data_IF_131157310875
#
_entry.id   IF_131157310875
#
_cell.length_a   1.000
_cell.length_b   1.000
_cell.length_c   1.000
_cell.angle_alpha   90.00
_cell.angle_beta   90.00
_cell.angle_gamma   90.00
#
_symmetry.space_group_name_H-M   'P 1'
#
loop_
_entity.id
_entity.type
_entity.pdbx_description
1 polymer ?
#
# COMPACT_ATOMS: atom_id res chain seq x y z
N UNK A 1 -12.97 -21.16 -6.26
CA UNK A 1 -11.65 -21.63 -5.74
C UNK A 1 -10.79 -21.55 -7.04
N UNK A 2 -9.81 -20.72 -7.06
CA UNK A 2 -9.59 -20.17 -8.48
C UNK A 2 -8.73 -19.18 -8.52
N UNK A 3 -7.81 -18.46 -7.37
CA UNK A 3 -7.15 -17.21 -7.42
C UNK A 3 -5.96 -17.22 -7.23
N UNK A 4 -5.23 -18.22 -7.79
CA UNK A 4 -3.60 -18.39 -7.78
C UNK A 4 -3.16 -19.01 -9.60
N UNK A 5 -3.38 -18.03 -9.94
CA UNK A 5 -2.45 -17.86 -11.34
C UNK A 5 -1.04 -18.13 -11.58
N UNK A 6 -0.11 -18.18 -12.40
CA UNK A 6 1.02 -18.34 -12.26
C UNK A 6 1.83 -16.80 -12.55
N UNK A 7 1.05 -16.10 -13.38
CA UNK A 7 1.56 -14.65 -13.66
C UNK A 7 1.18 -13.74 -12.66
N UNK A 8 0.43 -14.17 -11.10
CA UNK A 8 0.63 -13.33 -9.91
C UNK A 8 1.56 -14.22 -8.99
N UNK A 9 1.78 -15.34 -9.30
CA UNK A 9 2.92 -15.79 -8.42
C UNK A 9 4.50 -15.22 -8.78
N UNK A 10 4.83 -14.85 -9.85
CA UNK A 10 5.75 -14.57 -10.86
C UNK A 10 5.83 -13.01 -10.50
N UNK A 11 4.74 -12.55 -10.66
CA UNK A 11 4.40 -10.84 -9.88
C UNK A 11 5.10 -10.58 -8.56
N UNK A 12 4.57 -11.42 -7.97
CA UNK A 12 4.60 -11.52 -6.20
C UNK A 12 6.28 -11.57 -6.03
N UNK A 13 6.66 -12.67 -6.75
CA UNK A 13 8.45 -13.01 -6.36
C UNK A 13 9.21 -12.50 -6.66
N UNK A 14 8.73 -11.26 -8.03
CA UNK A 14 9.70 -10.38 -8.46
C UNK A 14 9.66 -9.17 -7.61
N UNK A 15 11.11 -8.15 -7.50
CA UNK A 15 11.48 -7.18 -6.64
C UNK A 15 11.64 -6.04 -8.18
N UNK A 16 10.56 -5.33 -7.45
CA UNK A 16 10.84 -3.68 -7.81
C UNK A 16 12.23 -3.21 -8.40
N UNK A 17 12.25 -2.22 -9.09
CA UNK A 17 13.34 -1.69 -10.01
C UNK A 17 13.30 0.12 -10.11
N UNK A 18 14.17 0.35 -9.25
CA UNK A 18 14.40 2.22 -8.96
C UNK A 18 14.81 2.69 -10.12
N UNK A 19 13.62 3.26 -10.89
CA UNK A 19 14.81 4.31 -12.23
C UNK A 19 14.10 5.37 -11.84
N UNK A 20 15.67 6.09 -12.01
CA UNK A 20 16.03 7.52 -11.45
C UNK A 20 15.91 8.43 -12.66
N UNK A 21 15.56 7.98 -13.91
CA UNK A 21 15.80 8.62 -15.08
C UNK A 21 14.27 8.77 -15.67
N UNK A 22 13.58 8.41 -14.84
CA UNK A 22 11.88 8.61 -15.41
C UNK A 22 11.09 9.92 -14.82
N UNK A 23 10.37 10.80 -15.45
CA UNK A 23 9.84 11.71 -14.25
C UNK A 23 9.03 11.23 -13.25
N UNK A 24 8.97 11.99 -11.93
CA UNK A 24 8.33 11.77 -10.99
C UNK A 24 7.17 12.17 -10.65
N UNK A 25 6.24 11.46 -9.60
CA UNK A 25 4.55 12.07 -9.23
C UNK A 25 5.27 13.32 -8.53
N UNK A 26 5.77 13.56 -8.61
CA UNK A 26 6.14 15.34 -7.65
C UNK A 26 6.00 15.96 -9.10
N UNK A 27 6.34 16.08 -10.29
CA UNK A 27 6.52 16.20 -11.13
C UNK A 27 5.19 17.18 -12.05
N UNK A 28 4.36 15.68 -11.60
CA UNK A 28 2.50 15.99 -11.90
C UNK A 28 1.71 17.00 -10.89
N UNK A 29 2.66 17.33 -10.07
CA UNK A 29 1.91 17.91 -8.73
C UNK A 29 1.02 17.06 -7.66
N UNK A 30 1.90 15.94 -7.38
CA UNK A 30 0.94 14.71 -6.76
C UNK A 30 2.61 14.71 -6.21
N UNK A 31 1.72 15.14 -4.32
CA UNK A 31 2.49 14.02 -3.65
C UNK A 31 2.44 12.99 -2.52
N UNK A 32 3.41 12.03 -2.89
CA UNK A 32 3.33 10.93 -2.60
C UNK A 32 2.64 10.03 -0.79
N UNK A 33 1.60 9.60 -0.77
CA UNK A 33 1.41 9.86 0.83
C UNK A 33 1.78 7.56 1.22
N UNK A 34 2.11 8.17 2.43
CA UNK A 34 2.95 6.80 2.82
C UNK A 34 1.92 6.03 2.95
N UNK A 35 2.01 4.45 3.28
CA UNK A 35 1.29 3.28 2.92
C UNK A 35 0.73 3.49 4.33
N UNK A 36 1.59 3.61 5.61
CA UNK A 36 0.88 3.20 6.82
C UNK A 36 -0.33 4.38 7.02
N UNK A 37 -0.56 5.88 6.50
CA UNK A 37 -1.56 6.23 6.35
C UNK A 37 -3.03 6.29 5.72
N UNK A 38 -2.65 4.85 4.95
CA UNK A 38 -3.71 4.29 4.02
C UNK A 38 -4.03 3.23 4.43
N UNK A 39 -3.28 2.09 5.00
CA UNK A 39 -3.11 0.65 5.47
C UNK A 39 -4.71 0.56 6.29
N UNK A 40 -5.02 1.41 7.27
CA UNK A 40 -6.11 1.19 7.92
C UNK A 40 -7.05 1.21 7.44
N UNK A 41 -7.34 1.99 6.22
CA UNK A 41 -8.79 2.25 5.62
C UNK A 41 -8.62 0.89 4.81
N UNK A 42 -7.44 0.18 3.85
CA UNK A 42 -7.65 -0.35 2.71
C UNK A 42 -7.65 -1.70 3.44
N UNK A 43 -7.45 -2.18 4.65
CA UNK A 43 -7.42 -3.09 5.20
C UNK A 43 -8.66 -3.32 6.14
N UNK A 44 -9.38 -2.47 6.42
CA UNK A 44 -10.70 -2.50 7.00
C UNK A 44 -11.63 -3.57 6.65
N UNK A 45 -12.06 -3.86 5.79
CA UNK A 45 -12.63 -4.61 5.20
C UNK A 45 -11.96 -6.92 6.50
N UNK A 46 -10.92 -6.32 6.49
CA UNK A 46 -10.11 -7.92 7.15
C UNK A 46 -10.10 -7.64 8.50
N UNK A 47 -10.61 -6.15 9.22
CA UNK A 47 -10.49 -6.04 10.82
C UNK A 47 -11.89 -6.70 11.51
N UNK A 48 -11.55 -7.88 12.66
CA UNK A 48 -12.29 -8.07 13.60
C UNK A 48 -13.11 -6.94 13.78
N UNK A 49 -14.41 -7.40 13.94
CA UNK A 49 -15.83 -6.50 14.41
C UNK A 49 -16.20 -5.76 13.55
N UNK A 50 -15.57 -5.18 11.83
CA UNK A 50 -15.84 -4.15 11.47
C UNK A 50 -17.54 -3.65 11.13
N UNK A 51 -18.44 -3.69 12.85
CA UNK A 51 -19.85 -3.65 12.79
C UNK A 51 -19.85 -2.00 11.99
N UNK A 52 -18.75 -0.82 12.46
CA UNK A 52 -18.57 0.23 12.42
C UNK A 52 -18.08 0.67 11.26
N UNK A 53 -18.37 1.61 10.12
CA UNK A 53 -17.77 1.86 9.45
C UNK A 53 -16.75 3.27 9.77
N UNK A 54 -15.89 3.11 10.52
CA UNK A 54 -14.95 4.17 10.40
C UNK A 54 -14.69 5.12 9.58
N UNK A 55 -15.00 6.46 9.62
CA UNK A 55 -14.02 7.36 8.52
C UNK A 55 -12.86 7.74 8.39
N UNK A 56 -11.76 7.82 6.96
CA UNK A 56 -10.46 7.53 6.76
C UNK A 56 -9.71 7.98 8.25
N UNK A 57 -10.86 9.75 9.00
CA UNK A 57 -9.65 10.31 9.58
C UNK A 57 -9.48 9.84 11.09
N UNK A 58 -10.37 8.69 11.41
CA UNK A 58 -10.62 8.22 12.61
C UNK A 58 -9.32 7.14 12.84
N UNK A 59 -9.10 6.57 11.84
CA UNK A 59 -7.64 5.74 11.70
C UNK A 59 -6.56 6.55 12.07
N UNK A 60 -5.92 5.97 13.34
CA UNK A 60 -4.83 6.33 14.00
C UNK A 60 -3.52 5.29 12.87
N UNK A 61 -2.46 6.65 12.12
CA UNK A 61 -1.42 5.96 11.76
C UNK A 61 -0.71 4.71 12.08
N UNK A 62 -0.40 3.29 11.53
CA UNK A 62 0.22 2.93 12.54
C UNK A 62 1.51 2.76 12.04
N UNK A 63 2.54 1.83 13.22
CA UNK A 63 3.60 1.95 13.27
C UNK A 63 4.93 1.58 11.87
N UNK A 64 5.46 2.43 11.53
CA UNK A 64 6.19 1.89 9.67
C UNK A 64 6.86 0.52 10.58
N UNK A 65 6.76 -0.12 9.10
CA UNK A 65 7.42 -0.80 8.82
C UNK A 65 9.03 -0.90 8.86
N UNK A 66 10.25 -1.89 8.68
CA UNK A 66 10.95 -1.60 8.41
C UNK A 66 11.67 -0.80 7.38
N UNK A 67 12.48 0.21 6.69
CA UNK A 67 12.61 0.46 6.08
C UNK A 67 13.78 -0.16 5.08
N UNK A 68 13.86 -0.09 4.04
CA UNK A 68 15.36 -0.45 3.33
C UNK A 68 15.09 0.71 2.16
N UNK A 69 17.16 1.13 2.55
CA UNK A 69 16.62 2.95 1.64
C UNK A 69 17.35 2.57 0.21
N UNK A 70 17.38 3.40 -0.67
CA UNK A 70 17.01 3.75 -1.95
C UNK A 70 18.65 4.32 -2.09
#
# INVERSE_FOLDING_TARGET
MGYLHWEQIERESTTDVILKDLPKLEDLGVNPALFEEQAPWILNMYHRQAYYMKSRAEYKPVAPLEYIPV
#
